data_IF_732431664597
#
_entry.id   IF_732431664597
#
_cell.length_a   1.000
_cell.length_b   1.000
_cell.length_c   1.000
_cell.angle_alpha   90.00
_cell.angle_beta   90.00
_cell.angle_gamma   90.00
#
_symmetry.space_group_name_H-M   'P 1'
#
loop_
_entity.id
_entity.type
_entity.pdbx_description
1 polymer ?
#
# COMPACT_ATOMS: atom_id res chain seq x y z
N UNK A 1 -7.13 7.53 -1.17
CA UNK A 1 -6.10 8.54 -1.24
C UNK A 1 -5.94 9.01 -2.79
N UNK A 2 -6.11 10.43 -2.98
CA UNK A 2 -6.02 10.91 -4.73
C UNK A 2 -5.10 9.99 -5.22
N UNK A 3 -5.33 9.73 -6.67
CA UNK A 3 -4.37 9.81 -7.32
C UNK A 3 -3.17 10.83 -7.20
N UNK A 4 -1.93 10.66 -7.35
CA UNK A 4 -0.92 11.37 -6.88
C UNK A 4 0.39 11.73 -8.55
N UNK A 5 -0.08 10.78 -9.51
CA UNK A 5 0.77 10.30 -10.46
C UNK A 5 -0.29 9.77 -11.56
N UNK A 6 -0.19 10.01 -12.49
CA UNK A 6 -1.35 10.05 -13.36
C UNK A 6 -0.76 8.63 -14.38
N UNK A 7 -0.58 7.34 -13.63
CA UNK A 7 0.30 6.18 -14.50
C UNK A 7 -1.30 5.24 -14.22
N UNK A 8 -2.49 6.00 -13.89
CA UNK A 8 -4.05 5.16 -13.71
C UNK A 8 -4.15 4.47 -12.97
N UNK A 9 -3.56 4.18 -12.05
CA UNK A 9 -3.80 3.39 -10.87
C UNK A 9 -4.20 4.20 -9.24
N UNK A 10 -4.76 3.73 -8.56
CA UNK A 10 -5.23 4.76 -7.26
C UNK A 10 -4.73 3.74 -5.63
N UNK A 11 -4.69 4.60 -4.96
CA UNK A 11 -4.90 3.95 -3.64
C UNK A 11 -6.30 4.24 -2.67
N UNK A 12 -6.77 3.36 -2.49
CA UNK A 12 -7.63 3.15 -1.42
C UNK A 12 -6.97 2.30 0.20
N UNK A 13 -7.37 3.33 0.90
CA UNK A 13 -7.20 2.44 2.38
C UNK A 13 -8.53 2.47 3.47
N UNK A 14 -8.40 1.24 4.24
CA UNK A 14 -9.11 1.04 5.12
C UNK A 14 -9.06 0.60 6.21
N UNK A 15 -9.22 1.50 7.46
CA UNK A 15 -7.81 0.88 8.81
C UNK A 15 -9.50 0.42 9.66
N UNK A 16 -8.94 -0.69 9.95
CA UNK A 16 -10.09 -1.64 11.56
C UNK A 16 -8.99 -1.43 12.89
N UNK A 17 -10.27 -0.54 13.09
CA UNK A 17 -9.44 -0.38 14.72
C UNK A 17 -10.09 -1.04 15.97
N UNK A 18 -10.84 -1.89 15.73
CA UNK A 18 -11.67 -2.51 16.85
C UNK A 18 -11.88 -3.74 16.69
N UNK A 19 -10.34 -4.51 16.67
CA UNK A 19 -9.83 -6.10 16.45
C UNK A 19 -9.78 -6.40 17.91
N UNK A 20 -10.40 -7.50 17.94
CA UNK A 20 -9.90 -8.32 19.31
C UNK A 20 -8.61 -7.80 19.29
N UNK A 21 -8.49 -8.04 20.84
CA UNK A 21 -6.94 -7.99 21.94
C UNK A 21 -5.54 -6.93 20.95
N UNK A 22 -6.52 -5.88 20.75
CA UNK A 22 -6.12 -4.24 20.62
C UNK A 22 -4.74 -4.48 18.98
N UNK A 23 -5.63 -5.01 18.13
CA UNK A 23 -4.59 -5.13 16.73
C UNK A 23 -5.20 -4.65 16.19
N UNK A 24 -4.04 -3.43 15.28
CA UNK A 24 -4.38 -2.33 14.82
C UNK A 24 -4.22 -3.02 13.13
N UNK A 25 -5.29 -2.82 12.11
CA UNK A 25 -4.87 -3.16 11.10
C UNK A 25 -5.43 -2.21 9.76
N UNK A 26 -4.29 -2.46 9.07
CA UNK A 26 -4.88 -0.93 7.85
C UNK A 26 -4.68 -1.79 6.90
N UNK A 27 -5.29 -1.73 5.84
CA UNK A 27 -5.73 -2.34 4.41
C UNK A 27 -5.66 -1.18 3.25
N UNK A 28 -4.26 -1.61 2.60
CA UNK A 28 -4.15 -0.99 1.29
C UNK A 28 -4.60 -1.85 0.49
N UNK A 29 -5.44 -0.79 -0.34
CA UNK A 29 -5.93 -1.22 -1.95
C UNK A 29 -5.37 -0.77 -2.90
N UNK A 30 -4.15 -1.37 -3.77
CA UNK A 30 -4.13 -0.29 -5.30
C UNK A 30 -4.80 -1.11 -6.20
N UNK A 31 -5.85 -0.25 -6.56
CA UNK A 31 -7.04 -0.25 -7.58
C UNK A 31 -6.11 0.32 -9.23
N UNK A 32 -6.33 -0.83 -9.90
CA UNK A 32 -5.96 -0.77 -11.05
C UNK A 32 -4.79 -1.26 -11.61
N UNK A 33 -3.49 -1.53 -10.81
CA UNK A 33 -2.15 -1.91 -10.62
C UNK A 33 -2.15 -3.43 -10.97
N UNK A 34 -1.00 -3.93 -10.86
CA UNK A 34 -0.66 -5.97 -11.57
C UNK A 34 -0.18 -6.39 -9.83
N UNK A 35 0.44 -7.13 -10.35
CA UNK A 35 1.13 -7.89 -9.61
C UNK A 35 2.69 -7.58 -9.30
N UNK A 36 2.42 -6.12 -8.85
CA UNK A 36 3.87 -5.68 -8.70
C UNK A 36 4.16 -4.91 -6.86
N UNK A 37 5.43 -4.56 -6.74
CA UNK A 37 5.49 -3.60 -5.58
C UNK A 37 5.19 -2.13 -5.52
N UNK A 38 4.44 -1.34 -4.85
CA UNK A 38 4.22 -0.45 -4.66
C UNK A 38 5.15 0.62 -4.72
N UNK A 39 5.48 1.93 -5.66
CA UNK A 39 7.02 2.52 -5.20
C UNK A 39 8.20 2.01 -6.14
N UNK A 40 8.05 0.40 -5.81
CA UNK A 40 8.98 -0.48 -6.52
C UNK A 40 9.29 0.29 -8.17
N UNK A 41 9.79 -0.58 -8.79
CA UNK A 41 10.04 -0.78 -10.25
C UNK A 41 9.56 -1.30 -11.30
N UNK A 42 8.69 -0.91 -12.13
CA UNK A 42 8.58 -1.63 -13.45
C UNK A 42 9.46 -2.48 -13.98
N UNK A 43 9.58 -3.73 -12.97
CA UNK A 43 10.76 -4.28 -13.66
C UNK A 43 10.19 -5.63 -14.56
N UNK A 44 9.11 -5.83 -15.22
CA UNK A 44 8.31 -6.64 -16.45
C UNK A 44 7.61 -5.31 -17.46
N UNK A 45 7.40 -5.77 -18.07
CA UNK A 45 6.40 -5.34 -19.30
C UNK A 45 5.38 -5.25 -18.26
N UNK A 46 4.17 -4.04 -18.43
CA UNK A 46 2.76 -4.45 -18.13
C UNK A 46 1.86 -4.61 -18.41
N UNK A 47 1.67 -5.65 -19.76
CA UNK A 47 1.22 -6.76 -20.27
C UNK A 47 1.23 -7.73 -19.38
N UNK A 48 2.26 -8.02 -18.55
CA UNK A 48 2.91 -9.74 -18.27
C UNK A 48 2.44 -9.31 -16.33
N UNK A 49 2.75 -7.95 -15.56
CA UNK A 49 2.65 -8.18 -14.30
C UNK A 49 1.58 -6.88 -13.85
N UNK A 50 1.40 -6.23 -14.92
CA UNK A 50 0.36 -5.15 -15.20
C UNK A 50 1.48 -3.47 -14.82
N UNK A 51 0.66 -2.85 -14.30
CA UNK A 51 0.82 -1.34 -13.83
C UNK A 51 1.64 -1.36 -12.18
N UNK A 52 2.32 -0.98 -12.08
CA UNK A 52 3.11 -0.03 -10.87
C UNK A 52 2.36 0.51 -10.42
N UNK A 53 2.05 1.24 -9.41
CA UNK A 53 1.50 2.16 -8.67
C UNK A 53 2.49 3.03 -7.84
N UNK A 54 2.31 4.64 -7.99
CA UNK A 54 3.54 5.65 -7.64
C UNK A 54 2.93 6.18 -6.99
N UNK A 55 1.65 6.06 -6.34
CA UNK A 55 1.02 7.25 -5.06
C UNK A 55 1.74 6.53 -3.74
N UNK A 56 2.14 5.67 -3.58
CA UNK A 56 2.59 5.25 -2.40
C UNK A 56 4.07 4.18 -2.65
N UNK A 57 4.56 4.75 -1.41
CA UNK A 57 6.23 3.74 -1.65
C UNK A 57 5.70 2.75 -0.12
N UNK A 58 5.49 1.20 -0.76
CA UNK A 58 5.15 0.12 0.43
C UNK A 58 5.84 0.43 2.26
N UNK A 59 6.92 0.46 1.36
CA UNK A 59 8.31 0.12 2.88
C UNK A 59 8.03 1.29 3.58
N UNK A 60 7.58 2.42 3.17
CA UNK A 60 7.38 3.69 4.08
C UNK A 60 6.04 3.66 5.11
N UNK A 61 4.82 2.92 4.12
CA UNK A 61 3.79 2.68 4.60
C UNK A 61 3.75 1.80 5.78
N UNK A 62 4.49 0.27 5.08
CA UNK A 62 4.52 -1.04 6.28
C UNK A 62 5.61 -0.11 7.63
N UNK A 63 6.71 0.50 7.72
CA UNK A 63 7.40 0.91 8.46
C UNK A 63 6.82 1.71 9.31
N UNK A 64 5.84 2.92 8.99
CA UNK A 64 5.32 4.05 9.62
C UNK A 64 4.43 3.48 10.41
N UNK A 65 3.40 2.35 9.85
CA UNK A 65 2.35 1.50 10.71
C UNK A 65 3.07 0.96 11.77
N UNK A 66 4.12 -0.19 11.39
CA UNK A 66 5.05 -0.31 12.53
C UNK A 66 5.60 0.80 13.87
N UNK A 67 6.10 1.50 13.30
CA UNK A 67 6.44 2.78 14.18
C UNK A 67 5.91 3.17 15.47
N UNK A 68 4.22 3.36 14.48
CA UNK A 68 3.21 3.83 15.33
C UNK A 68 2.66 3.05 16.53
N UNK A 69 2.72 1.67 16.65
CA UNK A 69 2.07 0.47 16.79
C UNK A 69 3.17 0.85 18.48
N UNK A 70 2.47 0.61 19.68
CA UNK A 70 2.87 0.58 21.09
C UNK A 70 4.26 -0.12 20.93
N UNK A 71 4.98 -0.41 21.57
CA UNK A 71 5.93 -1.08 21.81
C UNK A 71 5.80 -2.63 22.78
N UNK A 72 6.46 -3.57 22.59
CA UNK A 72 5.93 -5.01 22.72
C UNK A 72 6.33 -4.79 24.47
N UNK A 73 5.62 -5.40 25.20
CA UNK A 73 5.94 -5.76 27.05
C UNK A 73 6.82 -6.72 27.05
#
# INVERSE_FOLDING_TARGET
MPDKDSDGTTVSVEEYTDCDDQGALVLYRINGAGHTWPGGKQYLGERLIGKTNRDIIACDVIWDFFKALPPKK
#
